data_IF_588225716537
#
_entry.id   IF_588225716537
#
_cell.length_a   1.000
_cell.length_b   1.000
_cell.length_c   1.000
_cell.angle_alpha   90.00
_cell.angle_beta   90.00
_cell.angle_gamma   90.00
#
_symmetry.space_group_name_H-M   'P 1'
#
loop_
_entity.id
_entity.type
_entity.pdbx_description
1 polymer ?
#
# COMPACT_ATOMS: atom_id res chain seq x y z
N UNK A 1 -9.09 0.55 23.75
CA UNK A 1 -9.33 0.51 24.56
C UNK A 1 -9.10 -1.45 25.25
N UNK A 2 -9.95 -1.87 24.77
CA UNK A 2 -9.77 -3.39 25.06
C UNK A 2 -8.45 -4.12 24.59
N UNK A 3 -7.56 -3.70 23.25
CA UNK A 3 -5.90 -4.31 23.36
C UNK A 3 -5.38 -3.35 24.33
N UNK A 4 -5.53 -2.24 25.11
CA UNK A 4 -4.60 -1.82 25.71
C UNK A 4 -4.52 -2.10 27.53
N UNK A 5 -5.74 -2.19 27.55
CA UNK A 5 -5.78 -3.71 29.09
C UNK A 5 -5.68 -4.66 28.88
N UNK A 6 -5.72 -5.23 27.69
CA UNK A 6 -4.79 -6.37 27.87
C UNK A 6 -3.45 -6.88 28.13
N UNK A 7 -2.60 -5.57 27.33
CA UNK A 7 -1.32 -5.17 27.44
C UNK A 7 -0.89 -4.67 28.84
N UNK A 8 -1.35 -4.11 29.36
CA UNK A 8 -0.90 -3.95 30.99
C UNK A 8 -1.44 -5.22 31.75
N UNK A 9 -2.20 -6.26 31.41
CA UNK A 9 -2.45 -7.31 32.52
C UNK A 9 -1.36 -8.16 32.47
N UNK A 10 -0.81 -8.67 31.65
CA UNK A 10 0.53 -9.66 31.42
C UNK A 10 2.01 -8.63 31.77
N UNK A 11 1.99 -7.38 32.12
CA UNK A 11 3.36 -6.98 32.79
C UNK A 11 3.33 -6.71 34.27
N UNK A 12 2.26 -7.47 35.10
CA UNK A 12 1.99 -7.01 36.64
C UNK A 12 2.47 -8.17 37.12
N UNK A 13 3.12 -9.35 37.44
CA UNK A 13 2.91 -10.59 37.94
C UNK A 13 2.43 -10.68 38.93
N UNK A 14 1.97 -12.25 38.27
CA UNK A 14 0.68 -12.78 38.78
C UNK A 14 0.58 -13.25 40.38
N UNK A 15 1.21 -12.56 41.21
CA UNK A 15 1.73 -12.52 42.26
C UNK A 15 1.04 -12.09 43.58
N UNK A 16 0.01 -12.40 44.41
CA UNK A 16 -0.99 -11.78 45.61
C UNK A 16 0.50 -10.54 46.20
N UNK A 17 -0.11 -9.63 47.14
CA UNK A 17 0.38 -8.46 47.47
C UNK A 17 1.40 -8.81 48.61
N UNK A 18 1.39 -9.65 49.62
CA UNK A 18 2.47 -10.21 50.85
C UNK A 18 3.33 -11.15 50.00
N UNK A 19 3.71 -11.63 49.19
CA UNK A 19 4.66 -12.85 48.29
C UNK A 19 5.86 -12.16 47.87
N UNK A 20 5.71 -10.68 47.27
CA UNK A 20 6.55 -9.57 46.42
C UNK A 20 8.39 -9.45 46.93
N UNK A 21 8.59 -10.14 48.02
CA UNK A 21 10.25 -9.57 48.24
C UNK A 21 10.51 -10.81 48.37
N UNK A 22 9.92 -12.14 47.84
CA UNK A 22 10.19 -13.49 48.23
C UNK A 22 10.33 -14.18 46.62
N UNK A 23 9.53 -13.52 45.72
CA UNK A 23 9.90 -13.54 44.11
C UNK A 23 11.15 -12.76 43.77
N UNK A 24 11.18 -11.81 44.30
CA UNK A 24 12.22 -10.60 43.81
C UNK A 24 13.49 -11.53 44.00
N UNK A 25 13.30 -12.00 45.36
CA UNK A 25 14.52 -12.60 45.81
C UNK A 25 15.23 -13.79 45.06
N UNK A 26 14.22 -14.80 44.64
CA UNK A 26 14.29 -15.99 43.66
C UNK A 26 14.80 -15.34 42.33
N UNK A 27 14.51 -14.56 41.76
CA UNK A 27 14.85 -13.76 40.89
C UNK A 27 16.53 -13.50 41.02
N UNK A 28 16.67 -12.79 41.97
CA UNK A 28 18.01 -11.86 42.20
C UNK A 28 18.92 -13.42 42.66
N UNK A 29 18.81 -13.87 42.99
CA UNK A 29 19.27 -15.74 43.73
C UNK A 29 19.34 -16.61 42.29
N UNK A 30 18.41 -16.94 41.33
CA UNK A 30 18.72 -17.28 40.13
C UNK A 30 19.69 -16.04 39.13
N UNK A 31 19.38 -14.80 38.85
CA UNK A 31 20.60 -13.72 38.43
C UNK A 31 21.91 -14.37 38.79
N UNK A 32 22.11 -14.35 39.99
CA UNK A 32 23.34 -14.24 40.75
C UNK A 32 23.80 -16.06 40.13
N UNK A 33 23.01 -16.74 40.56
CA UNK A 33 23.41 -18.30 39.78
C UNK A 33 23.98 -18.05 38.05
N UNK A 34 23.19 -17.99 37.64
CA UNK A 34 23.55 -17.25 36.13
C UNK A 34 24.37 -16.71 35.90
N UNK A 35 25.25 -15.83 36.22
CA UNK A 35 26.18 -15.10 36.19
C UNK A 35 27.53 -15.82 36.49
N UNK A 36 27.47 -16.60 37.96
CA UNK A 36 28.31 -17.35 38.11
C UNK A 36 28.61 -18.72 36.73
N UNK A 37 27.42 -19.29 36.55
CA UNK A 37 27.30 -20.02 35.42
C UNK A 37 27.97 -19.90 34.65
N UNK A 38 27.75 -18.53 33.77
CA UNK A 38 28.40 -17.84 32.99
C UNK A 38 29.92 -17.39 32.42
N UNK A 39 30.39 -17.91 33.50
CA UNK A 39 31.86 -17.64 33.98
C UNK A 39 32.58 -18.89 34.04
N UNK A 40 31.51 -19.53 34.30
CA UNK A 40 32.36 -21.23 34.28
C UNK A 40 32.83 -21.99 33.04
N UNK A 41 31.36 -21.75 32.04
CA UNK A 41 30.54 -22.12 31.39
C UNK A 41 30.35 -21.60 29.91
N UNK A 42 31.75 -21.68 28.93
CA UNK A 42 31.40 -20.24 27.64
C UNK A 42 29.93 -20.98 26.44
N UNK A 43 29.34 -21.27 27.06
CA UNK A 43 27.67 -21.83 26.25
C UNK A 43 28.03 -21.29 25.00
N UNK A 44 28.10 -21.44 23.73
CA UNK A 44 28.13 -20.48 22.70
C UNK A 44 26.28 -20.31 22.02
N UNK A 45 25.71 -21.17 22.23
CA UNK A 45 24.40 -21.17 22.23
C UNK A 45 23.66 -20.04 22.67
N UNK A 46 23.14 -18.97 22.20
CA UNK A 46 21.93 -17.76 23.18
C UNK A 46 20.49 -18.09 23.54
N UNK A 47 20.69 -19.64 23.94
CA UNK A 47 19.35 -19.60 24.15
C UNK A 47 19.25 -19.54 25.75
N UNK A 48 20.29 -19.12 26.63
CA UNK A 48 19.94 -18.90 28.07
C UNK A 48 19.55 -17.16 28.13
N UNK A 49 19.81 -16.55 26.79
CA UNK A 49 19.30 -15.15 27.17
C UNK A 49 18.07 -14.82 26.61
N UNK A 50 17.86 -16.03 26.05
CA UNK A 50 16.00 -16.52 25.43
C UNK A 50 15.07 -16.50 26.76
N UNK A 51 15.41 -16.90 27.64
CA UNK A 51 14.93 -17.24 28.96
C UNK A 51 14.46 -15.80 29.88
N UNK A 52 15.25 -14.84 29.57
CA UNK A 52 15.36 -13.12 30.99
C UNK A 52 14.12 -12.60 29.60
N UNK A 53 14.03 -12.70 28.16
CA UNK A 53 13.12 -12.07 27.53
C UNK A 53 11.77 -12.62 27.67
N UNK A 54 11.42 -13.54 28.70
CA UNK A 54 10.27 -14.29 28.84
C UNK A 54 9.55 -13.04 29.65
N UNK A 55 9.42 -12.02 30.27
CA UNK A 55 8.95 -10.83 30.83
C UNK A 55 8.29 -10.40 30.19
N UNK A 56 8.56 -9.94 28.81
CA UNK A 56 8.13 -8.87 27.52
C UNK A 56 7.28 -9.91 26.78
N UNK A 57 6.07 -8.99 26.20
CA UNK A 57 4.99 -9.59 25.45
C UNK A 57 6.35 -9.19 24.17
N UNK A 58 7.09 -10.53 23.56
CA UNK A 58 7.40 -10.68 22.54
C UNK A 58 7.01 -12.12 21.85
N UNK A 59 6.67 -11.78 20.86
CA UNK A 59 6.83 -12.87 20.14
C UNK A 59 8.28 -13.68 19.36
N UNK A 60 8.28 -14.79 20.30
CA UNK A 60 9.70 -15.68 19.72
C UNK A 60 9.40 -16.34 18.02
N UNK A 61 9.29 -15.88 16.74
CA UNK A 61 9.25 -16.35 15.67
C UNK A 61 10.39 -16.94 15.58
N UNK A 62 10.55 -17.97 15.11
CA UNK A 62 11.77 -18.73 14.41
C UNK A 62 12.33 -18.16 12.95
N UNK A 63 13.39 -18.19 12.03
CA UNK A 63 13.60 -17.51 10.80
C UNK A 63 12.64 -17.53 10.00
N UNK A 64 12.31 -18.91 9.89
CA UNK A 64 11.12 -19.19 8.65
C UNK A 64 9.60 -18.88 9.13
N UNK A 65 9.45 -18.33 10.19
CA UNK A 65 8.19 -17.61 10.86
C UNK A 65 8.20 -15.98 10.36
N UNK A 66 8.93 -15.66 10.78
CA UNK A 66 9.47 -14.23 10.44
C UNK A 66 9.40 -13.88 8.77
N UNK A 67 10.22 -14.48 8.29
CA UNK A 67 9.90 -14.70 6.79
C UNK A 67 8.61 -14.58 5.89
N UNK A 68 7.83 -16.18 6.72
CA UNK A 68 6.43 -15.93 6.28
C UNK A 68 5.50 -15.04 6.82
N UNK A 69 6.04 -14.05 8.10
CA UNK A 69 4.75 -13.19 8.73
C UNK A 69 5.58 -11.58 7.58
N UNK A 70 6.85 -11.64 7.00
CA UNK A 70 6.94 -10.62 5.91
C UNK A 70 6.77 -10.52 4.72
N UNK A 71 6.34 -11.86 4.27
CA UNK A 71 6.11 -12.18 2.73
C UNK A 71 4.40 -11.98 2.95
N UNK A 72 4.06 -12.21 3.86
CA UNK A 72 2.59 -12.15 4.18
C UNK A 72 2.23 -10.45 4.28
N UNK A 73 2.62 -9.55 4.98
CA UNK A 73 3.18 -8.45 5.46
C UNK A 73 3.02 -7.18 3.91
N UNK A 74 3.94 -8.17 2.77
CA UNK A 74 4.23 -7.25 1.63
C UNK A 74 3.38 -7.62 0.82
N UNK A 75 2.50 -8.93 0.64
CA UNK A 75 0.91 -9.17 0.09
C UNK A 75 0.36 -7.96 0.19
N UNK A 76 -0.23 -8.05 1.93
CA UNK A 76 -1.14 -7.41 2.10
C UNK A 76 -0.86 -5.31 1.58
N UNK A 77 0.20 -5.10 2.08
CA UNK A 77 0.26 -4.12 1.01
C UNK A 77 0.50 -3.87 -0.07
N UNK A 78 0.80 -4.45 -0.78
CA UNK A 78 0.54 -4.85 -2.51
C UNK A 78 -0.44 -4.80 -2.51
N UNK A 79 -1.99 -5.28 -2.21
CA UNK A 79 -3.15 -5.96 -2.75
C UNK A 79 -3.94 -4.11 -1.45
N UNK A 80 -3.26 -3.87 -0.66
CA UNK A 80 -3.86 -2.21 -0.26
C UNK A 80 -3.50 -0.59 -1.18
N UNK A 81 -1.84 -1.25 -2.12
CA UNK A 81 -1.45 -0.08 -2.54
C UNK A 81 -2.34 -0.32 -4.06
N UNK A 82 -2.30 -1.28 -4.91
CA UNK A 82 -3.66 -1.70 -6.01
C UNK A 82 -4.70 -1.18 -5.77
N UNK A 83 -5.70 -1.33 -4.84
CA UNK A 83 -6.95 -0.91 -4.16
C UNK A 83 -7.03 0.71 -4.17
N UNK A 84 -5.94 1.47 -3.30
CA UNK A 84 -6.06 2.89 -3.33
C UNK A 84 -5.58 2.90 -5.15
N UNK A 85 -4.98 2.83 -5.79
CA UNK A 85 -5.05 2.76 -7.17
C UNK A 85 -6.18 2.86 -7.89
N UNK A 86 -6.87 1.53 -7.75
CA UNK A 86 -8.07 1.47 -8.26
C UNK A 86 -9.39 2.26 -7.96
N UNK A 87 -9.03 2.95 -6.66
CA UNK A 87 -9.91 3.95 -6.03
C UNK A 87 -9.58 5.04 -6.72
N UNK A 88 -8.84 5.75 -6.90
CA UNK A 88 -7.73 6.39 -7.68
C UNK A 88 -8.52 6.66 -8.98
N UNK A 89 -8.04 5.58 -9.59
CA UNK A 89 -9.00 5.72 -11.08
C UNK A 89 -10.39 5.46 -11.30
N UNK A 90 -10.99 4.87 -10.51
CA UNK A 90 -12.62 5.10 -10.41
C UNK A 90 -13.38 5.91 -10.37
N UNK A 91 -12.67 7.16 -9.27
CA UNK A 91 -13.11 8.88 -9.10
C UNK A 91 -13.71 9.31 -10.21
N UNK A 92 -15.19 9.79 -10.54
CA UNK A 92 -15.33 10.12 -11.38
C UNK A 92 -14.91 11.12 -12.56
N UNK A 93 -13.69 12.04 -11.89
CA UNK A 93 -12.85 12.21 -13.16
C UNK A 93 -12.05 11.80 -13.83
N UNK A 94 -11.82 10.43 -13.93
CA UNK A 94 -10.67 9.78 -14.43
C UNK A 94 -11.67 9.43 -15.81
N UNK A 95 -13.73 9.24 -15.60
CA UNK A 95 -14.39 8.58 -16.89
C UNK A 95 -14.98 10.32 -17.17
N UNK A 96 -15.20 10.90 -16.89
CA UNK A 96 -14.81 12.50 -17.23
C UNK A 96 -13.84 13.08 -18.39
N UNK A 97 -12.84 12.73 -17.67
CA UNK A 97 -11.15 13.23 -18.57
C UNK A 97 -10.46 12.61 -19.85
N UNK A 98 -11.41 11.17 -19.56
CA UNK A 98 -11.17 9.86 -20.66
C UNK A 98 -12.04 10.44 -22.13
N UNK A 99 -13.75 11.20 -21.18
CA UNK A 99 -14.93 11.54 -22.36
C UNK A 99 -14.29 12.88 -22.90
N UNK A 100 -14.12 13.46 -21.77
CA UNK A 100 -13.37 15.02 -22.07
C UNK A 100 -12.63 15.15 -23.60
N UNK A 101 -11.59 14.13 -23.49
CA UNK A 101 -9.76 14.27 -24.40
C UNK A 101 -10.80 13.26 -25.58
N UNK A 102 -11.54 12.36 -25.89
CA UNK A 102 -12.47 11.99 -26.47
C UNK A 102 -13.12 12.84 -27.62
N UNK A 103 -13.61 13.72 -26.96
CA UNK A 103 -14.25 14.80 -27.04
C UNK A 103 -13.37 15.83 -28.05
N UNK A 104 -12.73 15.97 -27.81
CA UNK A 104 -11.34 17.45 -28.01
C UNK A 104 -11.11 16.36 -29.21
N UNK A 105 -10.45 15.52 -29.21
CA UNK A 105 -10.26 14.74 -31.18
C UNK A 105 -11.39 15.18 -31.75
N UNK A 106 -12.89 14.37 -31.33
CA UNK A 106 -13.87 14.71 -32.19
C UNK A 106 -14.22 15.94 -32.38
N UNK A 107 -14.05 16.59 -31.68
CA UNK A 107 -14.38 18.69 -31.89
C UNK A 107 -12.88 18.51 -33.26
N UNK A 108 -12.00 18.47 -33.39
CA UNK A 108 -10.24 18.57 -34.13
C UNK A 108 -10.78 18.30 -35.45
N UNK A 109 -11.39 16.93 -35.32
CA UNK A 109 -11.70 16.18 -36.83
C UNK A 109 -12.80 16.89 -37.46
N UNK A 110 -14.03 17.36 -36.61
CA UNK A 110 -15.09 17.94 -37.13
C UNK A 110 -14.97 19.77 -37.31
N UNK A 111 -14.14 20.38 -36.77
CA UNK A 111 -13.16 21.51 -37.19
C UNK A 111 -12.20 20.84 -38.73
N UNK A 112 -11.89 20.19 -38.96
CA UNK A 112 -11.03 19.79 -40.05
C UNK A 112 -11.95 19.51 -41.48
N UNK A 113 -13.03 19.03 -40.90
CA UNK A 113 -14.03 18.76 -41.74
C UNK A 113 -14.74 19.60 -42.20
N UNK A 114 -15.34 20.48 -41.60
CA UNK A 114 -16.09 21.82 -41.76
C UNK A 114 -15.10 22.74 -42.45
N UNK A 115 -13.46 22.75 -42.50
CA UNK A 115 -12.83 23.62 -43.21
C UNK A 115 -12.57 23.29 -44.55
N UNK A 116 -12.86 21.68 -44.95
CA UNK A 116 -12.56 21.02 -46.09
C UNK A 116 -14.20 21.53 -46.80
N UNK A 117 -15.48 21.38 -45.82
CA UNK A 117 -17.04 21.61 -46.82
C UNK A 117 -16.65 22.57 -47.22
N UNK A 118 -16.19 24.03 -46.54
CA UNK A 118 -16.19 25.00 -47.27
C UNK A 118 -15.61 25.44 -48.49
N UNK A 119 -14.01 24.86 -48.78
CA UNK A 119 -13.10 24.55 -49.74
C UNK A 119 -14.07 24.08 -51.11
N UNK A 120 -14.68 22.94 -50.44
CA UNK A 120 -15.20 21.63 -51.43
C UNK A 120 -16.46 22.66 -52.03
N UNK A 121 -17.25 23.19 -51.15
CA UNK A 121 -18.44 24.46 -51.28
C UNK A 121 -17.72 25.66 -52.42
N UNK A 122 -16.94 25.99 -51.94
CA UNK A 122 -16.26 26.99 -53.10
C UNK A 122 -15.89 26.43 -54.24
N UNK A 123 -15.22 25.51 -54.69
CA UNK A 123 -14.83 24.75 -55.87
C UNK A 123 -15.81 24.33 -56.69
N UNK A 124 -16.91 23.90 -55.78
CA UNK A 124 -17.98 23.15 -56.40
C UNK A 124 -19.08 24.79 -56.82
N UNK A 125 -19.16 25.82 -56.39
CA UNK A 125 -20.10 27.19 -56.89
C UNK A 125 -18.82 27.58 -58.12
N UNK A 126 -17.49 27.68 -58.34
CA UNK A 126 -16.72 27.60 -58.84
C UNK A 126 -17.07 27.25 -60.61
N UNK A 127 -16.92 25.83 -60.57
CA UNK A 127 -17.38 24.43 -61.38
C UNK A 127 -18.90 25.18 -61.88
N UNK A 128 -19.48 25.27 -61.13
CA UNK A 128 -21.33 25.99 -61.38
C UNK A 128 -21.48 27.12 -62.32
N UNK A 129 -20.59 27.84 -62.29
CA UNK A 129 -20.11 29.43 -62.57
C UNK A 129 -20.01 29.31 -63.64
N UNK A 130 -18.39 28.51 -64.13
CA UNK A 130 -17.72 28.22 -65.34
C UNK A 130 -18.24 27.48 -66.20
N UNK A 131 -19.54 26.19 -65.99
CA UNK A 131 -20.67 25.44 -66.64
C UNK A 131 -21.57 26.65 -67.38
N UNK A 132 -22.49 27.04 -66.21
CA UNK A 132 -23.45 28.58 -66.52
C UNK A 132 -22.36 29.58 -68.04
N UNK A 133 -21.17 29.76 -67.84
CA UNK A 133 -20.83 30.60 -68.52
C UNK A 133 -20.78 30.05 -69.91
N UNK A 134 -20.08 28.81 -70.45
CA UNK A 134 -20.11 27.65 -70.93
C UNK A 134 -21.62 27.64 -71.73
N UNK A 135 -22.12 27.06 -70.96
CA UNK A 135 -24.02 27.24 -71.53
C UNK A 135 -24.32 28.16 -72.64
N UNK A 136 -23.97 29.44 -71.77
CA UNK A 136 -24.08 30.72 -72.24
C UNK A 136 -23.42 31.34 -73.59
N UNK A 137 -22.75 30.33 -73.95
CA UNK A 137 -21.11 30.41 -75.11
C UNK A 137 -21.63 29.84 -76.35
N UNK A 138 -22.73 29.12 -76.07
CA UNK A 138 -23.32 28.08 -76.99
C UNK A 138 -24.37 28.51 -77.26
#
# INVERSE_FOLDING_TARGET
MIMVQVMEYESTPFVPPPFTPFSHAALAIKYIRMKLSALYEKDPDGSRQKKMFDFSLKLFLNADQVEKLHDFEEDCMDDLARDKEMRKRTSNEERIQRTAERTDIILNRLNDLAAKEVTTRETVGELDNRLLAIEKTQ
#
